data_IF_425971931914
#
_entry.id   IF_425971931914
#
_cell.length_a   1.000
_cell.length_b   1.000
_cell.length_c   1.000
_cell.angle_alpha   90.00
_cell.angle_beta   90.00
_cell.angle_gamma   90.00
#
_symmetry.space_group_name_H-M   'P 1'
#
loop_
_entity.id
_entity.type
_entity.pdbx_description
1 polymer ?
#
# COMPACT_ATOMS: atom_id res chain seq x y z
N UNK A 1 64.23 15.36 12.25
CA UNK A 1 64.04 15.02 13.40
C UNK A 1 62.11 15.07 13.29
N UNK A 2 61.09 14.01 13.43
CA UNK A 2 60.17 13.67 12.50
C UNK A 2 59.69 13.12 14.30
N UNK A 3 58.31 13.44 14.82
CA UNK A 3 57.62 12.67 16.42
C UNK A 3 56.37 11.25 15.91
N UNK A 4 57.04 10.54 16.31
CA UNK A 4 55.97 9.06 16.70
C UNK A 4 55.12 9.90 17.17
N UNK A 5 54.49 8.83 16.89
CA UNK A 5 52.91 8.67 17.21
C UNK A 5 53.07 7.90 18.18
N UNK A 6 52.71 8.34 19.56
CA UNK A 6 52.05 7.57 20.38
C UNK A 6 50.80 6.24 20.47
N UNK A 7 51.16 5.40 20.95
CA UNK A 7 50.00 4.60 21.00
C UNK A 7 49.02 4.37 21.79
N UNK A 8 48.22 4.52 21.03
CA UNK A 8 46.60 4.82 22.17
C UNK A 8 46.08 3.37 23.45
N UNK A 9 46.14 4.09 24.01
CA UNK A 9 45.91 2.57 25.10
C UNK A 9 44.17 1.77 24.90
N UNK A 10 44.52 0.78 24.15
CA UNK A 10 43.55 -0.51 23.65
C UNK A 10 44.02 -1.42 24.98
N UNK A 11 43.15 -1.02 26.34
CA UNK A 11 42.78 -1.79 27.28
C UNK A 11 41.90 -2.82 26.98
N UNK A 12 42.21 -4.38 26.82
CA UNK A 12 42.07 -5.10 26.58
C UNK A 12 41.12 -5.44 27.80
N UNK A 13 39.63 -5.37 28.25
CA UNK A 13 38.59 -6.10 28.98
C UNK A 13 38.28 -7.34 28.54
N UNK A 14 39.53 -8.40 29.00
CA UNK A 14 39.17 -9.75 28.80
C UNK A 14 38.32 -10.33 30.00
N UNK A 15 37.06 -10.55 29.77
CA UNK A 15 35.37 -10.95 30.41
C UNK A 15 36.01 -12.32 30.17
N UNK A 16 36.74 -12.56 32.00
CA UNK A 16 36.56 -14.17 32.38
C UNK A 16 35.01 -14.62 32.37
N UNK A 17 34.33 -15.24 31.53
CA UNK A 17 33.04 -16.02 31.98
C UNK A 17 33.22 -17.46 33.40
N UNK A 18 33.36 -16.90 34.36
CA UNK A 18 33.11 -17.47 35.30
C UNK A 18 31.86 -18.09 35.52
N UNK A 19 31.02 -19.20 35.25
CA UNK A 19 29.39 -19.68 35.03
C UNK A 19 29.18 -19.35 36.60
N UNK A 20 28.21 -18.80 37.39
CA UNK A 20 27.80 -19.33 38.37
C UNK A 20 27.52 -20.13 39.04
N UNK A 21 28.06 -20.65 40.32
CA UNK A 21 27.49 -22.14 40.78
C UNK A 21 25.72 -21.18 41.40
N UNK A 22 24.68 -22.55 41.87
CA UNK A 22 23.68 -21.70 42.49
C UNK A 22 23.70 -21.46 43.31
N UNK A 23 23.10 -20.41 44.37
CA UNK A 23 22.80 -19.65 45.50
C UNK A 23 24.00 -18.91 46.09
N UNK A 24 23.68 -17.61 45.15
CA UNK A 24 24.17 -16.13 46.03
C UNK A 24 22.99 -15.15 45.45
N UNK A 25 22.44 -14.32 46.39
CA UNK A 25 21.71 -13.28 46.51
C UNK A 25 22.00 -12.16 46.01
N UNK A 26 22.43 -11.32 44.81
CA UNK A 26 23.10 -10.06 44.83
C UNK A 26 22.04 -8.97 45.33
N UNK A 27 22.79 -8.48 45.93
CA UNK A 27 22.06 -6.74 47.06
C UNK A 27 23.22 -5.79 45.96
N UNK A 28 21.68 -5.44 44.85
CA UNK A 28 22.84 -4.35 44.75
C UNK A 28 22.46 -2.96 45.33
N UNK A 29 23.64 -2.44 45.70
CA UNK A 29 23.92 -1.14 46.40
C UNK A 29 24.49 -0.06 45.23
N UNK A 30 23.86 0.63 44.82
CA UNK A 30 24.54 1.20 43.80
C UNK A 30 23.90 2.57 43.38
N UNK A 31 24.11 4.03 44.29
CA UNK A 31 23.00 5.29 43.73
C UNK A 31 22.46 5.36 42.29
N UNK A 32 21.45 6.53 42.28
CA UNK A 32 20.55 6.41 40.55
C UNK A 32 21.24 7.49 40.25
N UNK A 33 22.28 6.79 39.38
CA UNK A 33 22.48 8.53 38.10
C UNK A 33 21.62 9.22 37.94
N UNK A 34 21.44 9.87 38.21
CA UNK A 34 19.99 11.37 37.43
C UNK A 34 20.76 11.13 36.10
N UNK A 35 19.18 11.23 35.59
CA UNK A 35 19.38 11.36 34.19
C UNK A 35 19.67 12.65 33.76
N UNK A 36 20.68 13.97 34.04
CA UNK A 36 20.51 15.20 34.16
C UNK A 36 21.87 15.57 33.06
N UNK A 37 22.40 14.64 32.62
CA UNK A 37 23.99 14.99 31.48
C UNK A 37 24.00 14.43 30.17
N UNK A 38 23.60 14.84 29.28
CA UNK A 38 24.39 15.23 28.00
C UNK A 38 23.08 14.85 26.30
N UNK A 39 22.18 16.03 26.62
CA UNK A 39 21.99 16.24 25.10
C UNK A 39 22.33 17.72 25.44
N UNK A 40 23.14 17.94 24.46
CA UNK A 40 23.21 19.32 24.56
C UNK A 40 22.84 19.30 22.21
N UNK A 41 22.16 19.92 22.32
CA UNK A 41 21.27 20.08 20.63
C UNK A 41 19.64 20.64 21.45
N UNK A 42 19.54 21.48 21.08
CA UNK A 42 18.65 23.00 21.36
C UNK A 42 17.04 22.31 20.72
N UNK A 43 16.15 22.76 21.37
CA UNK A 43 14.66 22.53 20.95
C UNK A 43 14.23 23.30 19.74
N UNK A 44 14.34 22.43 18.44
CA UNK A 44 13.49 23.19 17.18
C UNK A 44 11.65 23.55 17.95
N UNK A 45 11.01 24.73 18.64
CA UNK A 45 9.96 25.53 18.80
C UNK A 45 9.15 24.87 17.42
N UNK A 46 8.09 24.15 17.91
CA UNK A 46 6.81 24.48 17.41
C UNK A 46 5.85 23.25 16.59
N UNK A 47 6.43 21.85 16.94
CA UNK A 47 5.99 20.63 16.37
C UNK A 47 5.23 20.01 17.48
N UNK A 48 3.46 19.68 17.07
CA UNK A 48 3.07 18.51 18.16
C UNK A 48 3.89 17.35 18.53
N UNK A 49 3.70 17.39 19.71
CA UNK A 49 4.52 15.95 20.15
C UNK A 49 4.52 14.97 19.18
N UNK A 50 5.69 14.65 18.93
CA UNK A 50 5.42 13.02 18.31
C UNK A 50 4.56 11.82 19.12
N UNK A 51 3.65 11.07 18.53
CA UNK A 51 3.11 10.31 19.44
C UNK A 51 4.55 9.61 20.23
N UNK A 52 4.21 8.90 21.60
CA UNK A 52 4.66 8.55 22.48
C UNK A 52 4.63 6.84 21.98
N UNK A 53 5.50 6.56 21.15
CA UNK A 53 5.97 5.21 21.00
C UNK A 53 6.35 4.64 22.14
N UNK A 54 5.64 3.46 22.85
CA UNK A 54 5.89 2.55 23.70
C UNK A 54 6.08 1.09 23.70
N UNK A 55 6.72 0.23 23.94
CA UNK A 55 6.95 -1.03 23.89
C UNK A 55 8.47 -1.32 23.87
N UNK A 56 8.70 -3.15 23.62
CA UNK A 56 9.93 -3.23 24.01
C UNK A 56 10.54 -3.19 22.72
N UNK A 57 9.79 -3.19 21.50
CA UNK A 57 10.74 -2.79 20.51
C UNK A 57 11.03 -1.13 19.81
N UNK A 58 10.14 -0.57 20.69
CA UNK A 58 10.77 0.95 20.42
C UNK A 58 12.39 1.39 22.00
N UNK A 59 12.20 0.58 22.77
CA UNK A 59 13.75 0.43 23.79
C UNK A 59 14.67 0.07 23.38
N UNK A 60 14.40 -1.39 22.75
CA UNK A 60 16.04 -2.09 21.87
C UNK A 60 16.14 -1.34 20.74
N UNK A 61 15.39 -0.30 20.10
CA UNK A 61 15.52 1.14 18.73
C UNK A 61 16.35 1.77 19.27
N UNK A 62 15.94 2.17 21.03
CA UNK A 62 16.49 3.37 21.41
C UNK A 62 18.21 2.85 22.12
N UNK A 63 18.24 1.90 22.78
CA UNK A 63 19.82 1.03 22.65
C UNK A 63 20.48 0.61 21.85
N UNK A 64 19.68 0.96 20.78
CA UNK A 64 20.57 0.25 19.33
C UNK A 64 21.33 1.56 18.70
N UNK A 65 20.40 2.71 18.80
CA UNK A 65 21.03 4.02 18.47
C UNK A 65 21.86 4.47 19.28
N UNK A 66 21.67 4.55 20.27
CA UNK A 66 22.90 4.93 21.87
C UNK A 66 24.10 3.92 21.43
N UNK A 67 23.89 2.80 21.28
CA UNK A 67 25.64 1.93 20.58
C UNK A 67 25.82 2.31 19.49
N UNK A 68 25.59 3.23 18.37
CA UNK A 68 26.26 3.66 17.23
C UNK A 68 25.55 2.18 16.13
N UNK A 69 25.11 1.39 15.85
CA UNK A 69 25.05 0.01 15.53
C UNK A 69 23.77 0.48 14.13
N UNK A 70 23.35 1.41 14.06
CA UNK A 70 22.49 2.32 13.29
C UNK A 70 23.20 1.88 11.87
N UNK A 71 24.20 1.82 11.55
CA UNK A 71 24.71 2.27 9.99
C UNK A 71 24.83 0.70 9.61
N UNK A 72 25.07 -0.27 10.30
CA UNK A 72 24.99 -1.96 10.18
C UNK A 72 24.00 -2.18 10.00
N UNK A 73 23.12 -1.95 10.92
CA UNK A 73 21.52 -2.22 10.40
C UNK A 73 20.54 -1.49 9.32
N UNK A 74 20.74 -0.24 8.83
CA UNK A 74 20.64 -0.15 7.88
C UNK A 74 21.17 -0.61 6.32
N UNK A 75 22.23 -1.14 6.61
CA UNK A 75 22.68 -2.08 5.30
C UNK A 75 21.93 -3.46 5.69
N UNK A 76 21.79 -4.04 6.70
CA UNK A 76 21.02 -5.73 6.96
C UNK A 76 19.66 -5.33 6.97
N UNK A 77 19.22 -3.97 7.03
CA UNK A 77 17.71 -3.95 6.97
C UNK A 77 17.13 -3.84 5.63
N UNK A 78 18.48 -3.10 4.42
CA UNK A 78 17.56 -3.36 3.20
C UNK A 78 18.09 -4.86 2.67
N UNK A 79 18.57 -5.87 3.26
CA UNK A 79 18.89 -6.96 3.26
C UNK A 79 17.15 -8.01 3.59
N UNK A 80 16.37 -7.13 4.47
CA UNK A 80 15.36 -7.84 5.21
C UNK A 80 14.54 -7.93 4.26
N UNK A 81 13.96 -7.41 3.06
CA UNK A 81 12.88 -7.29 2.57
C UNK A 81 13.62 -8.11 1.16
N UNK A 82 13.55 -8.73 0.37
CA UNK A 82 13.83 -9.10 -1.00
C UNK A 82 13.69 -8.20 -2.06
N UNK A 83 14.26 -8.14 -3.36
CA UNK A 83 14.41 -7.48 -4.44
C UNK A 83 12.73 -8.07 -5.21
N UNK A 84 12.18 -7.00 -5.90
CA UNK A 84 10.48 -6.90 -6.69
C UNK A 84 11.02 -7.73 -7.68
N UNK A 85 12.03 -8.68 -8.04
CA UNK A 85 12.13 -9.21 -9.40
C UNK A 85 11.43 -10.24 -9.47
N UNK A 86 10.68 -11.00 -8.49
CA UNK A 86 9.94 -12.29 -8.40
C UNK A 86 8.90 -11.16 -9.13
N UNK A 87 7.98 -10.30 -8.78
CA UNK A 87 6.75 -9.91 -8.92
C UNK A 87 6.90 -9.12 -10.11
N UNK A 88 8.16 -8.36 -10.35
CA UNK A 88 8.41 -8.00 -11.58
C UNK A 88 8.11 -9.48 -13.27
N UNK A 89 8.77 -11.00 -12.44
CA UNK A 89 8.47 -11.67 -13.43
C UNK A 89 6.75 -12.36 -13.70
N UNK A 90 6.25 -12.52 -12.62
CA UNK A 90 4.98 -12.64 -12.45
C UNK A 90 3.92 -11.24 -12.86
N UNK A 91 4.37 -10.09 -12.86
CA UNK A 91 3.46 -8.98 -13.57
C UNK A 91 3.44 -9.17 -15.17
N UNK A 92 5.11 -9.56 -15.25
CA UNK A 92 5.03 -9.82 -16.91
C UNK A 92 4.41 -10.80 -17.94
N UNK A 93 4.51 -11.98 -16.84
CA UNK A 93 3.56 -13.00 -17.11
C UNK A 93 2.01 -13.01 -17.15
N UNK A 94 1.50 -12.05 -15.92
CA UNK A 94 0.19 -11.94 -15.90
C UNK A 94 -0.45 -11.08 -17.28
N UNK A 95 0.72 -10.09 -17.30
CA UNK A 95 0.09 -9.05 -18.90
C UNK A 95 0.23 -9.93 -20.26
N UNK A 96 1.64 -10.54 -20.50
CA UNK A 96 1.47 -11.35 -21.26
C UNK A 96 0.32 -12.52 -21.90
N UNK A 97 -0.32 -13.05 -20.46
CA UNK A 97 -1.39 -14.03 -20.72
C UNK A 97 -2.57 -13.61 -20.51
N UNK A 98 -2.74 -12.23 -20.14
CA UNK A 98 -4.39 -11.68 -20.29
C UNK A 98 -4.72 -11.01 -21.52
N UNK A 99 -3.41 -10.76 -22.26
CA UNK A 99 -3.38 -10.16 -23.85
C UNK A 99 -3.82 -11.49 -24.58
N UNK A 100 -2.84 -12.77 -24.10
CA UNK A 100 -3.38 -13.75 -25.22
C UNK A 100 -4.56 -14.03 -24.63
N UNK A 101 -5.45 -14.58 -23.75
CA UNK A 101 -6.76 -14.71 -23.42
C UNK A 101 -7.76 -13.61 -23.69
N UNK A 102 -7.55 -12.76 -23.77
CA UNK A 102 -8.20 -11.58 -24.26
C UNK A 102 -10.02 -12.17 -25.10
N UNK A 103 -10.90 -11.64 -24.54
CA UNK A 103 -12.44 -12.34 -25.34
C UNK A 103 -12.26 -12.32 -26.88
N UNK A 104 -11.47 -11.24 -27.54
CA UNK A 104 -11.36 -11.15 -29.45
C UNK A 104 -10.83 -12.35 -29.61
N UNK A 105 -10.12 -13.26 -28.80
CA UNK A 105 -8.75 -14.05 -29.68
C UNK A 105 -9.95 -15.56 -28.97
N UNK A 106 -10.19 -15.95 -27.55
CA UNK A 106 -10.61 -16.72 -27.23
C UNK A 106 -12.19 -16.83 -27.03
N UNK A 107 -12.65 -16.26 -26.84
CA UNK A 107 -14.22 -16.04 -26.98
C UNK A 107 -14.21 -15.51 -24.68
N UNK A 108 -15.62 -14.56 -24.80
CA UNK A 108 -15.71 -14.37 -23.44
C UNK A 108 -16.05 -15.44 -22.41
N UNK A 109 -16.50 -16.45 -22.44
CA UNK A 109 -16.62 -17.63 -21.87
C UNK A 109 -15.27 -17.89 -21.30
N UNK A 110 -14.53 -18.35 -22.14
CA UNK A 110 -12.88 -19.18 -21.87
C UNK A 110 -11.88 -17.65 -21.07
N UNK A 111 -12.12 -16.60 -21.94
CA UNK A 111 -12.01 -15.23 -21.52
C UNK A 111 -11.43 -15.42 -19.99
N UNK A 112 -13.17 -15.39 -19.58
CA UNK A 112 -13.19 -14.93 -17.88
C UNK A 112 -12.64 -16.18 -17.33
N UNK A 113 -13.21 -17.05 -17.38
CA UNK A 113 -12.47 -18.17 -16.90
C UNK A 113 -11.21 -18.13 -16.42
N UNK A 114 -10.20 -18.25 -17.78
CA UNK A 114 -8.83 -18.40 -17.65
C UNK A 114 -8.31 -16.64 -17.00
N UNK A 115 -9.08 -15.19 -16.89
CA UNK A 115 -8.64 -14.01 -16.05
C UNK A 115 -8.83 -14.39 -14.43
N UNK A 116 -9.86 -15.56 -14.18
CA UNK A 116 -10.06 -15.64 -13.02
C UNK A 116 -9.03 -16.58 -12.56
N UNK A 117 -8.78 -17.77 -13.18
CA UNK A 117 -7.52 -18.49 -12.85
C UNK A 117 -6.37 -18.01 -12.83
N UNK A 118 -5.99 -16.79 -13.95
CA UNK A 118 -4.82 -15.91 -13.65
C UNK A 118 -5.05 -15.10 -12.38
N UNK A 119 -5.58 -14.51 -11.94
CA UNK A 119 -5.86 -13.79 -10.40
C UNK A 119 -5.43 -14.74 -9.03
N UNK A 120 -6.70 -16.09 -9.59
CA UNK A 120 -5.80 -16.90 -8.48
C UNK A 120 -4.65 -17.12 -8.03
N UNK A 121 -4.11 -17.58 -9.21
CA UNK A 121 -2.19 -17.98 -9.49
C UNK A 121 -1.88 -16.95 -8.67
N UNK A 122 -2.04 -15.28 -9.28
CA UNK A 122 -1.36 -14.31 -8.80
C UNK A 122 -1.21 -13.99 -7.69
N UNK A 123 -2.62 -13.93 -6.83
CA UNK A 123 -2.75 -13.93 -5.39
C UNK A 123 -1.72 -15.24 -4.65
N UNK A 124 -1.92 -16.32 -5.14
CA UNK A 124 -1.18 -17.79 -4.69
C UNK A 124 0.17 -17.51 -4.77
N UNK A 125 0.98 -17.35 -6.00
CA UNK A 125 2.64 -16.65 -6.03
C UNK A 125 2.44 -15.97 -5.17
N UNK A 126 1.93 -14.73 -5.13
CA UNK A 126 2.37 -14.11 -3.96
C UNK A 126 2.55 -14.23 -2.30
N UNK A 127 1.13 -15.12 -2.29
CA UNK A 127 1.54 -15.52 -0.46
C UNK A 127 2.58 -16.54 -0.49
N UNK A 128 2.75 -17.43 -1.59
CA UNK A 128 3.53 -18.22 -1.38
C UNK A 128 5.25 -17.56 -1.71
N UNK A 129 5.54 -16.50 -2.20
CA UNK A 129 6.28 -15.94 -2.35
C UNK A 129 6.60 -15.19 -0.71
N UNK A 130 5.76 -14.55 -0.05
CA UNK A 130 5.87 -14.10 1.61
C UNK A 130 5.65 -15.30 2.62
N UNK A 131 5.26 -16.42 1.78
CA UNK A 131 5.35 -17.47 2.86
C UNK A 131 6.79 -17.87 2.78
N UNK A 132 7.43 -17.76 1.70
CA UNK A 132 9.10 -18.42 1.42
C UNK A 132 10.13 -17.46 2.08
N UNK A 133 9.68 -16.16 1.94
CA UNK A 133 11.14 -15.38 1.86
C UNK A 133 11.13 -14.37 3.29
N UNK A 134 9.60 -13.74 3.43
CA UNK A 134 8.99 -13.05 4.83
C UNK A 134 8.84 -13.99 6.30
N UNK A 135 9.99 -13.36 7.07
CA UNK A 135 9.59 -14.40 8.56
C UNK A 135 8.32 -14.23 9.02
N UNK A 136 7.98 -14.83 10.06
CA UNK A 136 6.53 -15.59 10.14
C UNK A 136 6.19 -13.47 11.09
N UNK A 137 6.81 -13.13 11.72
CA UNK A 137 6.58 -12.00 12.86
C UNK A 137 6.75 -10.56 11.63
N UNK A 138 6.99 -10.79 10.26
CA UNK A 138 7.43 -9.45 9.82
C UNK A 138 6.18 -9.54 8.49
N UNK A 139 5.67 -10.83 8.24
CA UNK A 139 5.08 -11.34 6.96
C UNK A 139 3.68 -10.58 6.65
N UNK A 140 3.37 -10.45 5.50
CA UNK A 140 2.64 -8.84 5.12
C UNK A 140 1.14 -9.58 4.98
N UNK A 141 0.22 -9.01 5.72
CA UNK A 141 -0.98 -9.05 5.95
C UNK A 141 -1.67 -9.21 4.33
N UNK A 142 -3.03 -9.67 4.21
CA UNK A 142 -3.85 -9.69 2.82
C UNK A 142 -3.61 -8.44 2.05
N UNK A 143 -2.88 -7.43 2.30
CA UNK A 143 -2.66 -6.45 1.64
C UNK A 143 -1.64 -6.55 0.70
N UNK A 144 -0.86 -7.29 0.36
CA UNK A 144 0.32 -7.84 -0.08
C UNK A 144 -0.43 -8.27 -1.93
N UNK A 145 -1.68 -8.83 -1.26
CA UNK A 145 -2.33 -9.44 -2.57
C UNK A 145 -3.60 -8.99 -3.43
N UNK A 146 -4.48 -8.24 -2.45
CA UNK A 146 -5.55 -7.57 -3.10
C UNK A 146 -5.45 -6.64 -3.66
N UNK A 147 -3.83 -6.12 -3.70
CA UNK A 147 -3.72 -4.41 -5.16
C UNK A 147 -3.71 -5.48 -6.25
N UNK A 148 -2.22 -6.57 -6.61
CA UNK A 148 -2.58 -7.08 -7.43
C UNK A 148 -3.53 -8.01 -8.38
N UNK A 149 -4.39 -8.62 -7.50
CA UNK A 149 -5.77 -9.24 -7.68
C UNK A 149 -6.75 -8.63 -8.51
N UNK A 150 -6.63 -7.43 -7.83
CA UNK A 150 -7.73 -6.18 -8.57
C UNK A 150 -6.59 -5.29 -9.55
N UNK A 151 -5.68 -5.35 -9.47
CA UNK A 151 -4.93 -5.23 -11.25
C UNK A 151 -5.13 -6.26 -12.30
N UNK A 152 -5.13 -7.78 -12.00
CA UNK A 152 -5.31 -8.62 -12.96
C UNK A 152 -6.69 -8.42 -13.39
N UNK A 153 -7.29 -8.21 -12.51
CA UNK A 153 -9.33 -7.67 -12.80
C UNK A 153 -9.24 -6.78 -13.72
N UNK A 154 -8.64 -5.50 -13.05
CA UNK A 154 -8.68 -4.69 -13.86
C UNK A 154 -8.18 -4.02 -15.64
N UNK A 155 -7.16 -4.97 -15.55
CA UNK A 155 -6.37 -5.80 -16.73
C UNK A 155 -7.43 -5.82 -17.69
N UNK A 156 -8.29 -7.38 -17.02
CA UNK A 156 -8.91 -8.17 -17.87
C UNK A 156 -10.00 -7.79 -18.86
N UNK A 157 -10.71 -6.94 -17.83
CA UNK A 157 -11.67 -6.08 -17.89
C UNK A 157 -11.11 -4.82 -19.41
N UNK A 158 -10.26 -4.28 -19.37
CA UNK A 158 -9.98 -2.81 -19.93
C UNK A 158 -9.63 -3.47 -20.90
N UNK A 159 -8.94 -4.85 -21.54
CA UNK A 159 -8.85 -5.29 -22.49
C UNK A 159 -9.75 -6.31 -23.19
N UNK A 160 -10.92 -6.79 -22.23
CA UNK A 160 -12.34 -7.16 -22.90
C UNK A 160 -13.07 -6.07 -23.37
N UNK A 161 -13.30 -4.82 -22.76
CA UNK A 161 -14.32 -3.28 -22.94
C UNK A 161 -13.55 -2.57 -24.36
N UNK A 162 -12.14 -2.87 -24.19
CA UNK A 162 -11.91 -1.61 -25.58
C UNK A 162 -10.60 -2.64 -26.47
N UNK A 163 -10.87 -1.82 -27.46
CA UNK A 163 -9.83 -2.45 -28.66
C UNK A 163 -8.90 -0.91 -28.61
N UNK A 164 -8.96 0.05 -28.29
CA UNK A 164 -8.30 1.45 -28.10
C UNK A 164 -6.94 0.64 -27.63
N UNK A 165 -5.69 0.73 -28.79
CA UNK A 165 -4.37 0.22 -28.20
C UNK A 165 -3.54 1.27 -26.87
N UNK A 166 -3.90 2.27 -27.10
CA UNK A 166 -3.75 3.43 -25.87
C UNK A 166 -3.63 3.36 -24.64
N UNK A 167 -5.34 2.44 -24.45
CA UNK A 167 -6.19 2.33 -23.15
C UNK A 167 -5.42 1.25 -22.38
N UNK A 168 -5.51 0.28 -23.95
CA UNK A 168 -4.86 -0.88 -23.38
C UNK A 168 -3.26 -1.25 -22.67
N UNK A 169 -2.59 -0.48 -24.06
CA UNK A 169 -1.23 -0.52 -23.10
C UNK A 169 -1.54 0.55 -21.76
N UNK A 170 -2.00 1.58 -21.26
CA UNK A 170 -1.77 2.19 -20.18
C UNK A 170 -2.27 0.96 -18.96
N UNK A 171 -3.26 -0.15 -19.41
CA UNK A 171 -3.79 -1.08 -18.42
C UNK A 171 -2.94 -1.85 -18.02
N UNK A 172 -1.98 -2.42 -18.87
CA UNK A 172 -0.93 -2.87 -19.14
C UNK A 172 0.00 -2.39 -18.48
N UNK A 173 0.28 -1.41 -18.41
CA UNK A 173 1.34 -0.64 -17.51
C UNK A 173 1.16 -0.72 -16.25
N UNK A 174 -0.16 -0.19 -15.98
CA UNK A 174 -0.50 0.33 -14.46
C UNK A 174 -0.56 -1.47 -14.02
N UNK A 175 -1.11 -2.46 -14.55
CA UNK A 175 -1.67 -3.56 -13.97
C UNK A 175 -0.25 -4.36 -13.53
N UNK A 176 1.28 -4.20 -14.67
CA UNK A 176 2.21 -4.76 -14.63
C UNK A 176 2.76 -3.74 -13.15
N UNK A 177 3.09 -2.67 -13.08
CA UNK A 177 3.31 -1.77 -12.42
C UNK A 177 3.01 -2.12 -10.81
N UNK A 178 1.49 -2.32 -10.35
CA UNK A 178 0.95 -2.37 -9.49
C UNK A 178 1.24 -3.76 -9.00
N UNK A 179 1.55 -4.92 -9.68
CA UNK A 179 1.72 -5.90 -9.49
C UNK A 179 3.34 -6.11 -8.80
N UNK A 180 4.17 -5.91 -9.25
CA UNK A 180 5.32 -5.33 -8.75
C UNK A 180 5.42 -4.43 -7.53
N UNK A 181 4.81 -3.24 -7.42
CA UNK A 181 4.86 -2.00 -6.36
C UNK A 181 4.43 -2.94 -5.30
N UNK A 182 2.82 -3.16 -5.69
CA UNK A 182 2.50 -3.55 -4.55
C UNK A 182 2.88 -4.36 -3.33
N UNK A 183 3.19 -5.92 -3.75
CA UNK A 183 3.51 -6.79 -2.67
C UNK A 183 5.32 -5.79 -2.15
N UNK A 184 5.85 -5.09 -2.80
CA UNK A 184 6.82 -4.66 -2.20
C UNK A 184 6.73 -3.83 -0.86
N UNK A 185 5.84 -2.85 -1.36
CA UNK A 185 4.99 -2.11 -0.30
C UNK A 185 4.84 -2.34 0.67
N UNK A 186 4.07 -3.74 0.60
CA UNK A 186 3.49 -3.95 1.55
C UNK A 186 4.38 -4.93 2.71
N UNK A 187 5.24 -5.81 2.24
CA UNK A 187 6.81 -6.24 2.36
C UNK A 187 7.44 -4.71 3.56
N UNK A 188 8.30 -3.80 2.90
CA UNK A 188 8.46 -2.65 3.31
C UNK A 188 7.98 -2.49 4.62
N UNK A 189 6.41 -2.28 4.70
CA UNK A 189 5.36 -1.75 5.60
C UNK A 189 5.80 -2.46 7.14
N UNK A 190 5.50 -3.95 6.58
CA UNK A 190 5.29 -5.08 7.55
C UNK A 190 6.87 -5.30 8.03
N UNK A 191 7.99 -4.91 7.33
CA UNK A 191 9.32 -5.20 8.17
C UNK A 191 9.72 -3.82 9.19
N UNK A 192 8.86 -2.56 9.06
CA UNK A 192 8.51 -1.54 9.88
C UNK A 192 9.31 -0.56 9.39
N UNK A 193 9.38 -0.65 7.83
CA UNK A 193 10.51 0.27 6.78
C UNK A 193 9.72 0.97 5.97
N UNK A 194 8.30 1.65 6.72
CA UNK A 194 7.80 2.67 5.56
C UNK A 194 8.52 3.57 5.67
N UNK A 195 9.16 4.51 4.79
CA UNK A 195 8.84 5.96 4.61
C UNK A 195 7.96 6.63 4.18
N UNK A 196 7.69 8.07 4.54
CA UNK A 196 6.92 8.86 3.90
C UNK A 196 6.97 8.56 2.13
N UNK A 197 8.17 8.30 1.69
CA UNK A 197 7.86 8.21 0.33
C UNK A 197 7.16 7.17 0.14
N UNK A 198 7.22 6.00 0.53
CA UNK A 198 6.74 4.76 0.48
C UNK A 198 5.46 4.35 0.39
N UNK A 199 4.75 5.44 1.66
CA UNK A 199 3.63 5.65 2.12
C UNK A 199 3.01 6.41 0.71
N UNK A 200 3.02 7.27 0.71
CA UNK A 200 3.08 7.92 -0.95
C UNK A 200 2.83 7.42 -2.04
N UNK A 201 4.14 6.31 -2.53
CA UNK A 201 3.68 5.05 -3.74
C UNK A 201 2.96 4.53 -3.60
N UNK A 202 2.61 4.06 -2.13
CA UNK A 202 1.22 3.07 -2.07
C UNK A 202 0.22 4.00 -2.42
N UNK A 203 -0.42 5.46 -1.95
CA UNK A 203 -1.56 5.81 -2.03
C UNK A 203 -1.72 5.73 -3.54
N UNK A 204 -0.53 6.03 -4.16
CA UNK A 204 -0.32 6.03 -5.52
C UNK A 204 -0.45 4.82 -6.52
N UNK A 205 -0.35 3.69 -5.44
CA UNK A 205 -0.42 2.66 -6.53
C UNK A 205 -1.86 1.91 -6.08
N UNK A 206 -2.66 2.49 -4.96
CA UNK A 206 -4.11 2.32 -4.81
C UNK A 206 -5.01 3.06 -5.79
N UNK A 207 -4.38 3.88 -6.24
CA UNK A 207 -5.10 4.98 -7.13
C UNK A 207 -4.62 4.43 -8.50
N UNK A 208 -3.72 4.15 -9.07
CA UNK A 208 -3.71 3.93 -9.93
C UNK A 208 -4.26 2.59 -10.38
N UNK A 209 -4.87 1.56 -9.55
CA UNK A 209 -5.33 0.06 -9.82
C UNK A 209 -6.85 0.52 -10.12
N UNK A 210 -7.46 1.71 -10.11
CA UNK A 210 -8.66 1.90 -9.84
C UNK A 210 -8.81 2.19 -11.33
N UNK A 211 -7.62 2.96 -11.87
CA UNK A 211 -7.58 3.63 -13.50
C UNK A 211 -8.14 2.69 -14.97
N UNK A 212 -7.81 1.62 -14.53
CA UNK A 212 -7.89 0.94 -15.65
C UNK A 212 -9.59 0.69 -15.46
N UNK A 213 -9.88 0.42 -14.36
CA UNK A 213 -11.23 0.01 -13.63
C UNK A 213 -12.50 0.69 -14.19
N UNK A 214 -11.93 1.98 -13.60
CA UNK A 214 -12.95 3.34 -14.15
C UNK A 214 -12.99 3.81 -15.62
N UNK A 215 -11.93 3.44 -16.21
CA UNK A 215 -11.89 3.80 -17.59
C UNK A 215 -12.46 2.25 -18.53
N UNK A 216 -12.66 1.27 -18.04
CA UNK A 216 -13.32 0.13 -18.50
C UNK A 216 -15.35 0.64 -18.03
N UNK A 217 -15.14 0.87 -16.88
CA UNK A 217 -16.46 1.19 -16.57
C UNK A 217 -16.97 2.48 -17.12
N UNK A 218 -16.59 3.46 -17.78
CA UNK A 218 -16.80 4.51 -18.59
C UNK A 218 -16.65 3.66 -19.78
N UNK A 219 -16.31 2.63 -20.04
CA UNK A 219 -16.20 2.31 -22.16
C UNK A 219 -17.78 2.39 -22.35
N UNK A 220 -18.12 2.94 -23.73
CA UNK A 220 -19.69 2.84 -23.84
C UNK A 220 -19.71 1.84 -24.53
N UNK A 221 -18.86 0.37 -24.57
CA UNK A 221 -19.53 -0.92 -24.85
C UNK A 221 -20.00 -1.64 -24.37
N UNK A 222 -19.55 -1.45 -23.03
CA UNK A 222 -20.39 -2.47 -21.70
C UNK A 222 -21.59 -2.06 -21.09
N UNK A 223 -21.90 -3.04 -21.05
CA UNK A 223 -23.82 -3.07 -19.72
C UNK A 223 -23.56 -2.18 -19.09
N UNK A 224 -24.51 -1.70 -18.66
CA UNK A 224 -24.48 -0.86 -17.01
C UNK A 224 -23.93 -2.12 -15.99
N UNK A 225 -24.43 -3.44 -16.15
CA UNK A 225 -24.00 -3.98 -14.68
C UNK A 225 -22.30 -4.88 -14.71
N UNK A 226 -22.12 -5.34 -15.95
CA UNK A 226 -20.89 -5.25 -16.18
C UNK A 226 -19.82 -4.00 -15.52
N UNK A 227 -20.20 -2.76 -16.45
CA UNK A 227 -19.87 -1.66 -15.59
C UNK A 227 -20.05 -1.31 -14.55
N UNK A 228 -20.91 -1.67 -13.58
CA UNK A 228 -20.96 -1.04 -12.40
C UNK A 228 -19.68 -2.45 -11.38
N UNK A 229 -20.03 -3.46 -12.08
CA UNK A 229 -19.16 -4.59 -11.05
C UNK A 229 -17.64 -4.50 -11.75
N UNK A 230 -17.18 -4.22 -12.79
CA UNK A 230 -15.98 -3.88 -12.73
C UNK A 230 -15.44 -2.70 -11.90
N UNK A 231 -16.05 -1.86 -12.20
CA UNK A 231 -15.76 -0.94 -11.07
C UNK A 231 -15.76 -1.13 -9.80
N UNK A 232 -16.81 -1.60 -9.68
CA UNK A 232 -17.08 -2.22 -8.02
C UNK A 232 -15.83 -2.93 -6.99
N UNK A 233 -15.42 -4.16 -8.14
CA UNK A 233 -14.34 -4.36 -7.63
C UNK A 233 -12.97 -3.83 -8.14
N UNK A 234 -12.48 -3.32 -8.59
CA UNK A 234 -11.25 -2.78 -8.71
C UNK A 234 -11.35 -1.43 -7.32
N UNK A 235 -11.97 -0.47 -7.08
CA UNK A 235 -12.75 0.45 -6.39
C UNK A 235 -12.85 0.59 -4.54
N UNK A 236 -13.15 -1.24 -4.82
CA UNK A 236 -13.81 -1.61 -3.50
C UNK A 236 -11.86 -2.42 -2.86
N UNK A 237 -11.18 -2.60 -3.64
CA UNK A 237 -9.78 -3.42 -3.33
C UNK A 237 -8.82 -2.34 -3.37
N UNK A 238 -8.70 -1.07 -3.90
CA UNK A 238 -8.20 0.28 -3.64
C UNK A 238 -8.59 1.03 -2.64
N UNK A 239 -9.75 1.21 -2.25
CA UNK A 239 -10.32 1.74 -1.12
C UNK A 239 -9.69 0.73 0.02
N UNK A 240 -9.74 -0.56 0.08
CA UNK A 240 -9.68 -1.45 1.49
C UNK A 240 -8.07 -1.42 2.08
N UNK A 241 -7.18 -1.21 0.33
CA UNK A 241 -5.96 -0.80 1.09
C UNK A 241 -5.88 0.33 1.94
N UNK A 242 -6.16 1.78 1.14
CA UNK A 242 -5.99 2.79 1.85
C UNK A 242 -6.71 2.94 3.56
N UNK A 243 -7.39 2.16 3.48
CA UNK A 243 -8.42 2.47 4.88
C UNK A 243 -7.13 1.58 5.85
N UNK A 244 -6.94 0.09 5.39
CA UNK A 244 -6.13 -0.71 5.73
C UNK A 244 -4.96 -0.18 6.18
N UNK A 245 -4.52 1.17 5.46
CA UNK A 245 -3.02 1.71 5.66
C UNK A 245 -3.08 2.90 7.07
N UNK A 246 -4.51 3.13 6.82
CA UNK A 246 -5.43 3.85 8.20
C UNK A 246 -5.17 3.33 9.74
N UNK A 247 -4.72 1.95 9.98
CA UNK A 247 -4.57 1.23 11.08
C UNK A 247 -5.95 0.99 11.42
N UNK A 248 -7.05 0.82 10.58
CA UNK A 248 -8.64 0.54 10.77
C UNK A 248 -8.78 -1.19 10.96
N UNK A 249 -9.57 -1.60 11.77
CA UNK A 249 -9.55 -3.05 12.26
C UNK A 249 -10.58 -3.47 10.80
N UNK A 250 -10.31 -4.53 10.64
CA UNK A 250 -10.69 -5.18 8.82
C UNK A 250 -12.70 -5.41 9.03
N UNK A 251 -12.90 -5.65 9.91
CA UNK A 251 -14.21 -5.07 9.44
C UNK A 251 -14.77 -4.21 8.90
N UNK A 252 -14.11 -2.78 9.59
CA UNK A 252 -14.45 -1.76 9.54
C UNK A 252 -13.89 -1.14 8.24
N UNK A 253 -12.73 -1.39 7.81
CA UNK A 253 -12.26 -1.64 6.39
C UNK A 253 -12.80 -1.95 5.38
N UNK A 254 -13.33 -3.09 5.32
CA UNK A 254 -14.11 -3.55 4.51
C UNK A 254 -15.54 -3.30 4.24
N UNK A 255 -16.04 -3.04 5.34
CA UNK A 255 -17.78 -1.97 5.56
C UNK A 255 -17.64 -0.64 4.85
N UNK A 256 -16.62 0.26 4.89
CA UNK A 256 -15.98 1.48 4.59
C UNK A 256 -15.87 1.14 3.13
N UNK A 257 -14.48 0.31 2.80
CA UNK A 257 -14.51 0.21 1.13
C UNK A 257 -15.35 -0.27 0.50
N UNK A 258 -16.39 -1.65 0.59
CA UNK A 258 -17.67 -1.81 0.28
C UNK A 258 -18.38 -0.47 -0.24
N UNK A 259 -18.60 0.60 0.94
CA UNK A 259 -19.86 1.52 0.75
C UNK A 259 -19.31 2.52 -0.07
N UNK A 260 -17.66 2.64 0.09
CA UNK A 260 -17.19 3.85 -1.33
C UNK A 260 -16.92 2.94 -2.52
N UNK A 261 -17.33 1.80 -2.88
CA UNK A 261 -17.13 1.10 -4.92
C UNK A 261 -18.16 0.66 -4.77
N UNK A 262 -19.30 0.58 -3.81
CA UNK A 262 -20.35 0.19 -4.43
C UNK A 262 -21.29 1.67 -4.63
N UNK A 263 -21.37 2.40 -3.91
CA UNK A 263 -21.26 4.22 -4.33
C UNK A 263 -20.80 4.47 -6.20
N UNK A 264 -19.67 4.10 -6.04
CA UNK A 264 -18.49 4.09 -7.49
C UNK A 264 -19.49 3.93 -8.25
N UNK A 265 -19.42 2.70 -8.18
CA UNK A 265 -20.05 1.39 -9.25
C UNK A 265 -21.67 1.98 -9.64
N UNK A 266 -22.64 2.38 -8.31
CA UNK A 266 -24.07 2.40 -8.98
C UNK A 266 -23.23 4.19 -9.79
N UNK A 267 -22.54 4.77 -9.63
CA UNK A 267 -22.66 6.31 -10.40
C UNK A 267 -22.31 5.78 -11.58
N UNK A 268 -21.07 4.44 -11.93
CA UNK A 268 -20.72 4.29 -13.16
C UNK A 268 -21.73 3.67 -14.15
N UNK A 269 -22.65 2.73 -13.92
CA UNK A 269 -23.79 2.34 -13.88
C UNK A 269 -24.45 2.91 -14.45
N UNK A 270 -25.25 4.31 -13.59
CA UNK A 270 -25.94 5.33 -14.44
C UNK A 270 -25.48 6.58 -15.28
N UNK A 271 -23.97 6.50 -15.19
CA UNK A 271 -22.94 7.25 -15.99
C UNK A 271 -23.12 7.08 -17.58
N UNK A 272 -23.70 6.15 -17.86
CA UNK A 272 -23.46 5.55 -19.19
C UNK A 272 -23.66 6.80 -20.58
N UNK A 273 -22.66 6.82 -21.15
CA UNK A 273 -23.13 8.17 -22.39
C UNK A 273 -23.34 9.53 -22.04
N UNK A 274 -23.35 9.59 -20.66
CA UNK A 274 -23.46 11.30 -20.14
C UNK A 274 -22.48 12.32 -20.90
N UNK A 275 -21.13 11.77 -21.04
CA UNK A 275 -20.09 12.60 -21.48
C UNK A 275 -18.98 11.69 -21.93
N UNK A 276 -17.69 12.11 -22.60
CA UNK A 276 -16.47 11.20 -22.97
C UNK A 276 -16.08 10.39 -21.86
N UNK A 277 -15.93 9.44 -22.26
CA UNK A 277 -14.95 8.50 -21.58
C UNK A 277 -13.98 8.70 -20.16
N UNK A 278 -13.18 9.60 -20.98
CA UNK A 278 -11.59 10.03 -19.72
C UNK A 278 -12.57 10.68 -19.11
N UNK A 279 -13.47 11.94 -19.20
CA UNK A 279 -14.37 12.79 -17.86
C UNK A 279 -14.82 12.15 -17.33
N UNK A 280 -15.64 11.16 -17.76
CA UNK A 280 -16.71 9.95 -16.68
C UNK A 280 -15.65 9.51 -15.65
N UNK A 281 -14.61 8.76 -16.47
CA UNK A 281 -13.51 8.06 -15.47
C UNK A 281 -12.64 8.90 -14.30
N UNK A 282 -12.51 10.35 -14.74
CA UNK A 282 -11.75 11.10 -14.18
C UNK A 282 -12.99 11.43 -12.78
N UNK A 283 -13.94 11.80 -13.36
CA UNK A 283 -15.36 12.06 -12.32
C UNK A 283 -15.22 11.20 -11.13
N UNK A 284 -15.26 9.85 -11.74
CA UNK A 284 -15.30 8.80 -10.83
C UNK A 284 -14.28 8.43 -9.98
N UNK A 285 -12.84 8.86 -10.39
CA UNK A 285 -11.82 8.67 -9.45
C UNK A 285 -12.18 9.98 -8.35
N UNK A 286 -12.09 11.18 -8.91
CA UNK A 286 -12.78 12.14 -7.93
C UNK A 286 -13.50 11.74 -6.89
N UNK A 287 -14.26 10.76 -7.48
CA UNK A 287 -15.93 10.20 -6.52
C UNK A 287 -14.96 9.82 -5.32
N UNK A 288 -14.66 8.30 -5.98
CA UNK A 288 -13.55 7.38 -5.58
C UNK A 288 -12.62 8.12 -4.29
N UNK A 289 -12.20 8.56 -4.57
CA UNK A 289 -10.71 9.36 -3.60
C UNK A 289 -11.28 9.97 -2.63
N UNK A 290 -12.99 10.76 -2.94
CA UNK A 290 -13.85 11.89 -1.34
C UNK A 290 -14.18 10.32 -1.16
N UNK A 291 -14.64 9.63 -1.08
CA UNK A 291 -15.68 8.53 -0.69
C UNK A 291 -14.78 8.10 0.26
N UNK A 292 -13.56 7.35 -0.41
CA UNK A 292 -12.51 6.78 0.56
C UNK A 292 -11.93 7.30 1.36
N UNK A 293 -11.96 8.49 1.26
CA UNK A 293 -11.16 9.27 2.49
C UNK A 293 -11.81 9.87 3.43
N UNK A 294 -13.38 9.94 2.81
CA UNK A 294 -14.53 10.26 4.48
C UNK A 294 -14.97 8.86 4.65
N UNK A 295 -14.78 7.99 3.99
CA UNK A 295 -15.57 6.69 5.18
C UNK A 295 -14.45 6.05 5.92
N UNK A 296 -13.08 6.18 5.20
CA UNK A 296 -11.92 5.94 5.80
C UNK A 296 -11.48 6.83 7.27
N UNK A 297 -11.98 8.22 7.44
CA UNK A 297 -11.84 9.32 8.62
C UNK A 297 -12.94 8.66 9.29
N UNK A 298 -13.66 8.39 8.93
CA UNK A 298 -15.44 8.18 9.76
C UNK A 298 -14.75 6.85 10.35
N UNK A 299 -14.43 5.26 9.89
CA UNK A 299 -13.75 4.30 10.54
C UNK A 299 -12.99 4.52 11.36
N UNK A 300 -11.62 5.35 11.12
CA UNK A 300 -10.91 5.78 12.29
C UNK A 300 -11.28 6.35 13.51
N UNK A 301 -12.54 7.39 13.29
CA UNK A 301 -12.80 8.09 14.27
C UNK A 301 -11.67 9.34 14.42
N UNK A 302 -11.54 9.89 13.00
CA UNK A 302 -10.25 10.96 12.95
C UNK A 302 -10.97 11.84 11.93
N UNK A 303 -12.33 11.85 11.80
CA UNK A 303 -12.93 12.91 10.95
C UNK A 303 -12.74 14.27 11.62
N UNK A 304 -12.06 15.06 11.05
CA UNK A 304 -11.81 16.60 11.85
C UNK A 304 -12.37 17.42 10.67
N UNK A 305 -12.67 18.59 10.72
CA UNK A 305 -13.25 19.32 9.78
C UNK A 305 -11.94 19.61 8.32
N UNK A 306 -10.51 19.54 8.71
CA UNK A 306 -9.49 19.61 7.48
C UNK A 306 -9.89 18.33 6.54
N UNK A 307 -10.14 17.15 6.86
CA UNK A 307 -9.94 15.88 6.01
C UNK A 307 -11.16 16.13 5.72
N UNK A 308 -12.63 16.57 6.24
CA UNK A 308 -13.82 16.44 5.77
C UNK A 308 -14.31 17.55 4.96
N UNK A 309 -13.57 18.74 4.67
CA UNK A 309 -13.15 19.98 3.97
C UNK A 309 -12.34 18.92 2.76
N UNK A 310 -11.32 18.53 2.69
CA UNK A 310 -10.53 17.88 1.36
C UNK A 310 -11.45 16.38 0.89
N UNK A 311 -11.37 15.80 1.23
CA UNK A 311 -12.14 14.95 0.85
C UNK A 311 -13.58 15.00 0.37
N UNK A 312 -14.28 15.95 1.47
CA UNK A 312 -15.74 16.76 0.52
C UNK A 312 -15.52 17.43 -1.00
N UNK A 313 -14.33 18.08 -0.93
CA UNK A 313 -14.06 19.06 -1.93
C UNK A 313 -14.23 17.85 -3.19
N UNK A 314 -13.41 16.71 -3.46
CA UNK A 314 -13.74 16.03 -4.05
C UNK A 314 -14.79 15.19 -4.85
N UNK A 315 -15.91 15.27 -3.65
CA UNK A 315 -17.27 14.37 -3.71
C UNK A 315 -17.81 15.54 -4.42
N UNK A 316 -17.94 16.80 -4.17
CA UNK A 316 -18.32 18.06 -4.81
C UNK A 316 -17.94 17.98 -6.35
N UNK A 317 -16.66 18.19 -6.37
CA UNK A 317 -16.13 18.54 -7.81
C UNK A 317 -16.61 17.19 -8.67
N UNK A 318 -16.42 16.18 -8.26
CA UNK A 318 -17.23 15.12 -9.21
C UNK A 318 -18.77 15.79 -9.05
N UNK A 319 -19.63 15.71 -8.49
CA UNK A 319 -20.82 16.02 -8.70
C UNK A 319 -21.19 17.18 -9.13
N UNK A 320 -20.65 18.18 -9.22
CA UNK A 320 -20.65 19.22 -10.10
C UNK A 320 -20.22 18.72 -12.10
N UNK A 321 -18.78 17.59 -12.09
CA UNK A 321 -18.79 17.61 -13.34
C UNK A 321 -20.07 16.62 -13.95
N UNK A 322 -20.45 15.83 -13.03
CA UNK A 322 -21.52 14.79 -13.58
C UNK A 322 -22.91 15.59 -13.83
N UNK A 323 -23.27 16.90 -12.93
CA UNK A 323 -24.12 17.82 -13.20
C UNK A 323 -24.30 18.34 -14.50
N UNK A 324 -23.01 19.32 -14.96
CA UNK A 324 -22.87 19.78 -15.64
C UNK A 324 -22.60 18.91 -17.00
N UNK A 325 -22.81 17.65 -17.35
CA UNK A 325 -22.74 16.89 -17.93
C UNK A 325 -24.52 16.53 -18.29
N UNK A 326 -24.98 16.16 -17.15
CA UNK A 326 -26.55 15.99 -17.27
C UNK A 326 -27.07 17.37 -17.91
N UNK A 327 -26.94 18.64 -17.89
CA UNK A 327 -27.34 19.69 -17.93
C UNK A 327 -27.56 20.48 -19.30
N UNK A 328 -26.29 19.57 -20.03
CA UNK A 328 -25.83 19.89 -21.85
C UNK A 328 -26.19 19.07 -22.39
N UNK A 329 -27.63 17.64 -22.20
CA UNK A 329 -28.26 17.14 -22.79
C UNK A 329 -29.61 17.98 -23.21
#
# INVERSE_FOLDING_TARGET
>A
MSPRPRPSAFARASVELRGPAPDTEVELSGEPLTAAAAVEGGPEEGGPPAPRRTGHAFYADEARRALGIVREIRAVAVARVPAPLFHGAVGAGVAVTAVLVRPQATGWVLSIALDIVLAVLTALAIIHYDLVLCEEETRPGPDSFILPVAAVISLAVSLAGTTDLRVNALAVLIGTGVIVAAPHLAAMRAAGQETPLLRQLREITAVLVCVPAVLAGAAPGLSWWVRGTVVLLGTTAGAYDAVRADGVPWRRTALAALAAGLATALTAAAAGGLFGQAAIAMSLLLLWYGLRGLLGGLSAGRLGRGPLLEYGAFIVAAGLAFGVAAAGR
#
